data_IF_534784582537
#
_entry.id   IF_534784582537
#
_cell.length_a   1.000
_cell.length_b   1.000
_cell.length_c   1.000
_cell.angle_alpha   90.00
_cell.angle_beta   90.00
_cell.angle_gamma   90.00
#
_symmetry.space_group_name_H-M   'P 1'
#
loop_
_entity.id
_entity.type
_entity.pdbx_description
1 polymer ?
#
# COMPACT_ATOMS: atom_id res chain seq x y z
N UNK A 1 21.34 -1.56 -11.90
CA UNK A 1 20.34 -1.09 -11.21
C UNK A 1 20.88 -0.36 -10.12
N UNK A 2 21.07 -0.93 -8.73
CA UNK A 2 21.68 -0.08 -7.05
C UNK A 2 22.58 0.33 -7.62
N UNK A 3 24.18 0.13 -8.45
CA UNK A 3 24.88 0.82 -8.43
C UNK A 3 24.79 1.55 -9.48
N UNK A 4 24.15 1.81 -10.54
CA UNK A 4 23.75 2.69 -11.50
C UNK A 4 22.45 3.95 -10.62
N UNK A 5 21.83 3.80 -9.89
CA UNK A 5 21.31 4.61 -8.82
C UNK A 5 22.33 5.33 -7.89
N UNK A 6 23.28 4.83 -7.55
CA UNK A 6 24.64 5.17 -6.53
C UNK A 6 25.16 6.04 -7.55
N UNK A 7 25.24 5.90 -8.84
CA UNK A 7 26.25 6.43 -9.17
C UNK A 7 25.93 7.53 -10.29
N UNK A 8 24.38 7.55 -10.58
CA UNK A 8 23.85 8.73 -10.77
C UNK A 8 23.13 9.48 -10.07
N UNK A 9 23.13 9.11 -8.54
CA UNK A 9 22.73 9.98 -7.54
C UNK A 9 24.14 10.05 -6.29
N UNK A 10 25.39 9.99 -7.05
CA UNK A 10 26.40 10.14 -5.80
C UNK A 10 26.61 11.45 -4.94
N UNK A 11 26.70 12.35 -5.57
CA UNK A 11 25.93 13.54 -5.07
C UNK A 11 25.03 14.17 -4.10
N UNK A 12 24.02 13.81 -5.03
CA UNK A 12 23.00 13.74 -3.45
C UNK A 12 22.96 12.86 -2.75
N UNK A 13 23.53 11.27 -2.69
CA UNK A 13 23.90 10.20 -1.37
C UNK A 13 25.14 11.09 -0.51
N UNK A 14 26.02 11.69 -1.13
CA UNK A 14 27.19 12.39 -0.63
C UNK A 14 26.63 13.40 0.14
N UNK A 15 25.91 14.53 -0.04
CA UNK A 15 25.18 15.42 0.65
C UNK A 15 24.36 14.92 1.73
N UNK A 16 23.82 13.83 1.69
CA UNK A 16 22.80 13.13 2.98
C UNK A 16 23.56 12.18 3.92
N UNK A 17 25.14 12.12 3.55
CA UNK A 17 25.98 11.46 4.48
C UNK A 17 26.51 12.91 5.44
N UNK A 18 26.95 13.91 4.74
CA UNK A 18 27.68 14.91 4.99
C UNK A 18 26.21 15.66 6.00
N UNK A 19 25.59 15.39 5.70
CA UNK A 19 24.37 16.47 6.75
C UNK A 19 23.90 15.44 7.84
N UNK A 20 23.90 14.41 7.39
CA UNK A 20 23.77 13.42 8.66
C UNK A 20 24.96 13.30 10.03
N UNK A 21 26.49 13.50 8.98
CA UNK A 21 27.25 13.90 9.97
C UNK A 21 27.77 14.58 10.56
N UNK A 22 27.05 15.95 10.11
CA UNK A 22 27.12 17.21 10.82
C UNK A 22 25.94 17.13 12.26
N UNK A 23 24.56 16.67 11.88
CA UNK A 23 23.57 16.56 12.83
C UNK A 23 24.06 15.30 14.31
N UNK A 24 25.08 14.48 13.64
CA UNK A 24 25.42 13.09 14.70
C UNK A 24 27.10 14.24 15.52
N UNK A 25 27.61 15.25 15.17
CA UNK A 25 28.01 15.92 15.64
C UNK A 25 27.26 16.47 16.98
N UNK A 26 26.64 17.09 16.34
CA UNK A 26 25.31 17.71 17.56
C UNK A 26 25.04 17.13 18.23
N UNK A 27 24.25 15.76 17.69
CA UNK A 27 23.83 14.66 19.10
C UNK A 27 24.76 14.66 19.89
N UNK A 28 25.96 14.07 19.51
CA UNK A 28 27.02 13.52 20.71
C UNK A 28 27.45 15.03 21.21
N UNK A 29 27.64 15.97 21.35
CA UNK A 29 27.70 17.26 22.13
C UNK A 29 26.16 17.22 22.92
N UNK A 30 25.20 17.38 22.72
CA UNK A 30 23.83 17.55 23.44
C UNK A 30 23.95 15.87 24.32
N UNK A 31 24.54 14.36 23.92
CA UNK A 31 24.62 13.18 24.58
C UNK A 31 25.53 13.76 25.91
N UNK A 32 26.83 14.20 25.69
CA UNK A 32 27.75 14.24 26.69
C UNK A 32 27.10 15.66 27.50
N UNK A 33 26.40 16.12 27.16
CA UNK A 33 25.84 17.37 28.56
C UNK A 33 24.57 16.55 29.46
N UNK A 34 24.20 15.83 28.72
CA UNK A 34 23.02 14.61 29.42
C UNK A 34 23.67 13.89 30.30
N UNK A 35 25.00 13.02 30.08
CA UNK A 35 25.28 12.35 30.86
C UNK A 35 26.48 13.01 32.31
N UNK A 36 26.72 14.29 31.74
CA UNK A 36 27.50 15.35 32.59
C UNK A 36 26.19 16.20 33.57
N UNK A 37 24.73 16.05 33.64
CA UNK A 37 23.56 16.37 34.19
C UNK A 37 23.54 17.57 33.77
N UNK A 38 24.11 17.99 33.02
CA UNK A 38 23.65 19.84 32.65
C UNK A 38 22.46 19.91 31.42
N UNK A 39 21.97 18.56 31.10
CA UNK A 39 21.01 18.53 30.27
C UNK A 39 19.73 17.61 30.77
N UNK A 40 18.57 17.73 31.34
CA UNK A 40 17.67 17.18 32.06
C UNK A 40 17.05 15.49 30.94
N UNK A 41 16.95 16.05 29.98
CA UNK A 41 16.78 14.88 29.09
C UNK A 41 17.47 14.17 28.09
N UNK A 42 17.35 13.23 27.46
CA UNK A 42 18.49 12.58 26.93
C UNK A 42 17.71 12.75 25.44
N UNK A 43 18.79 13.39 24.82
CA UNK A 43 18.84 13.64 23.09
C UNK A 43 18.39 12.79 22.76
N UNK A 44 17.60 12.86 21.27
CA UNK A 44 16.82 12.07 20.38
C UNK A 44 18.46 12.05 19.19
N UNK A 45 18.67 10.37 18.77
CA UNK A 45 19.71 10.25 18.16
C UNK A 45 18.87 10.56 16.84
N UNK A 46 19.92 11.47 15.69
CA UNK A 46 19.42 11.94 14.23
C UNK A 46 19.48 10.55 13.49
N UNK A 47 18.31 10.30 13.14
CA UNK A 47 18.65 9.26 12.15
C UNK A 47 18.64 9.77 10.76
N UNK A 48 19.33 8.70 10.14
CA UNK A 48 19.53 8.49 8.37
C UNK A 48 18.63 8.35 7.42
N UNK A 49 18.72 9.26 6.75
CA UNK A 49 17.46 9.39 5.59
C UNK A 49 17.97 9.81 4.29
N UNK A 50 17.81 8.76 3.24
CA UNK A 50 18.39 9.30 1.83
C UNK A 50 17.31 10.01 1.36
N UNK A 51 17.63 10.80 0.60
CA UNK A 51 16.59 12.00 -0.56
C UNK A 51 16.69 11.33 -1.61
N UNK A 52 16.92 10.08 -1.95
CA UNK A 52 16.49 9.46 -2.79
C UNK A 52 16.54 7.74 -2.59
N UNK A 53 15.80 7.44 -3.34
CA UNK A 53 15.37 5.61 -3.27
C UNK A 53 16.37 4.66 -3.31
N UNK A 54 17.01 3.96 -2.97
CA UNK A 54 18.41 3.26 -3.12
C UNK A 54 17.90 1.79 -3.04
N UNK A 55 17.64 1.41 -2.28
CA UNK A 55 17.00 -0.26 -2.39
C UNK A 55 15.94 -0.08 -1.61
N UNK A 56 14.61 -1.33 -1.67
CA UNK A 56 13.83 -2.14 -0.55
C UNK A 56 14.59 -2.29 0.61
N UNK A 57 13.94 -1.95 2.01
CA UNK A 57 14.71 -2.81 3.41
C UNK A 57 13.71 -4.08 2.82
N UNK A 58 12.71 -4.78 2.58
CA UNK A 58 12.28 -5.70 2.31
C UNK A 58 12.05 -6.29 0.82
N UNK A 59 12.81 -6.79 0.14
CA UNK A 59 12.90 -7.19 -1.45
C UNK A 59 12.01 -7.71 -1.51
N UNK A 60 10.68 -6.78 -2.35
CA UNK A 60 9.24 -7.84 -2.89
C UNK A 60 9.61 -9.08 -3.39
N UNK A 61 8.68 -10.23 -3.39
CA UNK A 61 8.52 -11.53 -4.01
C UNK A 61 7.91 -11.17 -4.75
N UNK A 62 8.27 -12.77 -5.75
CA UNK A 62 6.96 -12.67 -7.37
C UNK A 62 7.22 -14.14 -7.37
N UNK A 63 6.19 -14.55 -7.60
CA UNK A 63 5.54 -15.75 -8.18
C UNK A 63 4.50 -15.85 -9.42
N UNK A 64 4.58 -16.53 -9.98
CA UNK A 64 3.63 -16.62 -11.19
C UNK A 64 2.76 -17.69 -11.07
N UNK A 65 1.35 -17.37 -11.83
CA UNK A 65 0.45 -18.14 -11.49
C UNK A 65 -0.74 -17.92 -12.64
N UNK A 66 -1.34 -19.11 -12.73
CA UNK A 66 -2.26 -19.52 -14.07
C UNK A 66 -3.82 -19.94 -13.25
N UNK A 67 -4.42 -19.06 -14.03
CA UNK A 67 -6.03 -19.93 -13.63
C UNK A 67 -6.91 -20.30 -14.95
N UNK A 68 -6.94 -21.05 -14.76
CA UNK A 68 -8.07 -21.89 -16.01
C UNK A 68 -9.23 -21.19 -16.51
N UNK A 69 -9.26 -21.28 -17.39
CA UNK A 69 -10.36 -20.44 -18.20
C UNK A 69 -11.87 -21.62 -18.37
N UNK A 70 -12.87 -21.57 -17.94
CA UNK A 70 -14.19 -22.24 -18.20
C UNK A 70 -14.74 -22.35 -19.70
N UNK A 71 -14.95 -23.48 -19.94
CA UNK A 71 -15.39 -23.90 -21.25
C UNK A 71 -14.48 -23.59 -22.58
N UNK A 72 -12.85 -23.87 -22.16
CA UNK A 72 -12.00 -24.06 -23.11
C UNK A 72 -11.54 -22.74 -23.32
N UNK A 73 -12.14 -21.58 -23.25
CA UNK A 73 -11.68 -20.04 -22.63
C UNK A 73 -10.16 -20.18 -22.20
N UNK A 74 -9.30 -19.54 -22.87
CA UNK A 74 -8.09 -19.07 -22.53
C UNK A 74 -7.88 -18.14 -21.10
N UNK A 75 -7.29 -19.12 -20.38
CA UNK A 75 -6.72 -19.09 -19.27
C UNK A 75 -6.39 -17.40 -18.48
N UNK A 76 -6.27 -17.29 -17.33
CA UNK A 76 -5.73 -15.99 -16.96
C UNK A 76 -4.10 -16.01 -15.97
N UNK A 77 -2.91 -15.86 -16.91
CA UNK A 77 -1.72 -15.67 -16.53
C UNK A 77 -1.03 -14.52 -15.91
N UNK A 78 -0.81 -14.56 -14.71
CA UNK A 78 -0.30 -13.41 -14.26
C UNK A 78 1.30 -13.64 -13.12
N UNK A 79 1.87 -12.17 -13.18
CA UNK A 79 3.02 -12.70 -11.92
C UNK A 79 2.33 -11.65 -10.47
N UNK A 80 1.96 -12.69 -9.77
CA UNK A 80 1.63 -12.07 -8.17
C UNK A 80 3.17 -11.31 -7.87
N UNK A 81 3.41 -9.97 -7.39
CA UNK A 81 3.95 -9.43 -6.54
C UNK A 81 3.44 -8.94 -5.17
N UNK A 82 4.24 -10.05 -3.72
CA UNK A 82 4.03 -9.73 -2.79
C UNK A 82 4.86 -8.40 -2.23
N UNK A 83 4.34 -7.67 -1.62
CA UNK A 83 5.47 -6.47 -1.30
C UNK A 83 5.25 -5.94 0.40
N UNK A 84 6.17 -5.84 0.89
CA UNK A 84 5.77 -5.00 2.69
C UNK A 84 6.48 -4.05 2.91
N UNK A 85 6.06 -2.69 2.44
CA UNK A 85 6.96 -1.60 3.05
C UNK A 85 7.16 -0.84 4.06
N UNK A 86 7.94 -0.18 4.45
CA UNK A 86 8.58 0.52 5.98
C UNK A 86 7.40 0.88 6.75
N UNK A 87 7.98 0.05 7.99
CA UNK A 87 6.64 0.32 9.24
C UNK A 87 6.88 1.47 9.79
N UNK A 88 6.50 2.67 10.74
CA UNK A 88 6.79 3.74 11.49
C UNK A 88 6.36 4.84 11.18
N UNK A 89 6.01 5.83 12.49
CA UNK A 89 4.96 6.99 12.89
C UNK A 89 6.09 7.85 13.15
N UNK A 90 7.43 7.99 12.09
CA UNK A 90 8.48 8.71 12.35
C UNK A 90 8.08 10.02 11.14
N UNK A 91 7.51 10.95 11.35
CA UNK A 91 8.08 11.75 9.68
C UNK A 91 8.96 11.02 8.55
N UNK A 92 9.93 10.52 9.30
CA UNK A 92 11.17 10.42 8.45
C UNK A 92 10.77 8.47 7.75
N UNK A 93 10.27 7.87 8.35
CA UNK A 93 9.85 6.55 8.02
C UNK A 93 8.62 6.81 6.79
N UNK A 94 7.82 7.55 6.87
CA UNK A 94 7.09 8.08 6.30
C UNK A 94 7.38 8.65 4.77
N UNK A 95 8.44 9.36 4.77
CA UNK A 95 9.22 9.42 3.73
C UNK A 95 10.02 8.89 3.02
N UNK A 96 10.88 7.70 3.36
CA UNK A 96 11.69 6.47 3.10
C UNK A 96 10.53 5.48 2.32
N UNK A 97 9.17 4.97 3.07
CA UNK A 97 8.27 4.25 2.68
C UNK A 97 7.34 4.77 1.43
N UNK A 98 7.16 6.49 1.40
CA UNK A 98 6.70 6.50 0.35
C UNK A 98 7.76 6.72 -1.37
N UNK A 99 9.50 6.94 -1.00
CA UNK A 99 10.05 6.18 -1.47
C UNK A 99 10.13 4.75 -2.47
N UNK A 100 9.67 3.93 -1.48
CA UNK A 100 9.91 2.59 -1.43
C UNK A 100 8.08 2.44 -2.67
N UNK A 101 7.51 3.41 -2.02
CA UNK A 101 5.80 2.66 -2.46
C UNK A 101 6.33 3.22 -4.30
N UNK A 102 7.05 4.34 -4.40
CA UNK A 102 7.04 4.98 -5.94
C UNK A 102 8.08 4.73 -6.75
N UNK A 103 9.13 3.49 -6.07
CA UNK A 103 9.69 2.77 -6.62
C UNK A 103 9.08 1.37 -6.85
N UNK A 104 8.38 0.94 -6.31
CA UNK A 104 7.84 -0.54 -6.15
C UNK A 104 6.72 -0.02 -7.89
N UNK A 105 5.84 1.18 -7.36
CA UNK A 105 5.00 1.32 -8.84
C UNK A 105 5.70 1.34 -9.98
N UNK A 106 6.63 2.22 -9.72
CA UNK A 106 7.28 2.56 -11.22
C UNK A 106 8.05 1.68 -11.59
N UNK A 107 8.35 0.93 -10.84
CA UNK A 107 9.28 -0.49 -11.34
C UNK A 107 7.83 -1.66 -11.95
N UNK A 108 7.37 -1.82 -11.61
CA UNK A 108 6.03 -2.59 -12.07
C UNK A 108 5.34 -1.97 -13.40
N UNK A 109 5.10 -0.82 -13.03
CA UNK A 109 4.88 -0.12 -14.86
C UNK A 109 5.88 -0.50 -15.61
N UNK A 110 7.11 0.10 -15.29
CA UNK A 110 8.07 -0.34 -16.42
C UNK A 110 8.26 -1.69 -16.90
N UNK A 111 8.14 -2.76 -16.11
CA UNK A 111 7.57 -4.31 -16.16
C UNK A 111 6.70 -4.35 -17.06
N UNK A 112 5.43 -3.96 -16.91
CA UNK A 112 4.57 -3.56 -17.80
C UNK A 112 5.13 -3.66 -18.94
N UNK A 113 5.28 -1.98 -19.49
CA UNK A 113 5.56 -1.84 -20.56
C UNK A 113 6.50 -2.83 -21.31
N UNK A 114 7.62 -3.46 -20.45
CA UNK A 114 8.24 -4.20 -21.04
C UNK A 114 7.74 -5.72 -21.16
N UNK A 115 6.44 -5.83 -21.57
CA UNK A 115 5.92 -6.75 -21.53
C UNK A 115 5.83 -8.58 -21.88
N UNK A 116 6.92 -8.23 -23.45
CA UNK A 116 7.78 -8.78 -24.12
C UNK A 116 8.98 -9.63 -23.28
N UNK A 117 9.37 -9.30 -22.63
CA UNK A 117 10.19 -9.73 -21.54
C UNK A 117 9.67 -10.14 -20.33
N UNK A 118 8.53 -10.36 -20.28
CA UNK A 118 7.93 -10.86 -18.70
C UNK A 118 7.37 -12.64 -19.11
N UNK A 119 7.44 -13.13 -17.92
CA UNK A 119 6.65 -14.40 -18.32
C UNK A 119 5.18 -14.57 -18.58
N UNK A 120 4.79 -13.60 -17.31
CA UNK A 120 3.11 -13.29 -17.82
C UNK A 120 3.17 -11.64 -18.03
N UNK A 121 2.35 -11.51 -18.65
CA UNK A 121 2.20 -9.57 -18.77
C UNK A 121 1.22 -8.88 -17.79
N UNK A 122 0.46 -9.52 -17.52
CA UNK A 122 -0.38 -9.14 -15.72
C UNK A 122 0.55 -9.24 -14.79
N UNK A 123 0.42 -8.23 -13.97
CA UNK A 123 0.96 -8.62 -12.26
C UNK A 123 -0.07 -8.13 -11.53
N UNK A 124 -0.07 -8.39 -10.71
CA UNK A 124 -1.00 -8.64 -9.45
C UNK A 124 -0.25 -8.14 -8.11
N UNK A 125 0.05 -6.97 -7.83
CA UNK A 125 0.50 -6.77 -6.45
C UNK A 125 -0.42 -6.88 -5.55
N UNK A 126 0.32 -7.27 -4.41
CA UNK A 126 -0.76 -7.57 -2.86
C UNK A 126 0.30 -7.37 -1.89
N UNK A 127 -0.13 -6.56 -0.93
CA UNK A 127 0.27 -6.36 0.26
C UNK A 127 0.45 -4.84 1.56
N UNK A 128 1.12 -5.24 2.50
CA UNK A 128 1.35 -4.07 3.48
C UNK A 128 1.82 -3.14 2.99
N UNK A 129 0.97 -1.75 2.64
CA UNK A 129 2.49 -1.00 1.55
C UNK A 129 2.43 -0.07 2.74
N UNK A 130 2.04 -0.15 4.06
CA UNK A 130 1.96 0.85 5.19
C UNK A 130 1.47 2.62 4.90
N UNK A 131 0.85 2.80 3.81
CA UNK A 131 0.39 3.66 3.19
C UNK A 131 -0.09 4.66 4.31
N UNK A 132 0.27 5.36 4.61
CA UNK A 132 -0.97 6.62 5.58
C UNK A 132 -1.07 7.62 4.76
N UNK A 133 -2.42 7.57 4.44
CA UNK A 133 -3.33 7.90 3.28
C UNK A 133 -3.23 9.72 3.19
N UNK A 134 -3.83 9.66 4.93
CA UNK A 134 -4.04 10.96 5.36
C UNK A 134 -3.06 11.85 5.65
N UNK A 135 -1.56 11.27 5.12
CA UNK A 135 -0.45 12.60 5.35
C UNK A 135 0.60 12.03 3.93
N UNK A 136 0.09 10.93 2.94
CA UNK A 136 1.02 10.42 1.96
C UNK A 136 -0.13 12.22 0.63
N UNK A 137 -1.38 11.89 1.10
CA UNK A 137 -2.27 13.22 -0.30
C UNK A 137 -3.44 14.10 0.96
N UNK A 138 -2.57 15.01 0.64
CA UNK A 138 -3.96 15.90 0.96
C UNK A 138 -4.81 15.99 0.93
N UNK A 139 -5.27 15.24 -0.52
CA UNK A 139 -6.60 14.82 -0.56
C UNK A 139 -7.38 13.57 -1.30
N UNK A 140 -8.33 12.82 -1.61
CA UNK A 140 -8.72 11.76 -2.48
C UNK A 140 -8.53 12.00 -3.62
N UNK A 141 -9.12 13.62 -4.44
CA UNK A 141 -8.88 13.70 -5.37
C UNK A 141 -6.82 13.96 -5.64
N UNK A 142 -6.17 14.01 -5.37
CA UNK A 142 -5.06 13.97 -5.50
C UNK A 142 -4.34 12.34 -5.95
N UNK A 143 -4.86 11.60 -4.67
CA UNK A 143 -4.45 9.94 -4.88
C UNK A 143 -5.22 9.58 -5.91
N UNK A 144 -6.27 10.05 -6.33
CA UNK A 144 -6.95 9.36 -7.65
C UNK A 144 -6.46 10.21 -8.79
N UNK A 145 -6.31 11.06 -8.55
CA UNK A 145 -5.35 11.76 -10.13
C UNK A 145 -4.00 11.47 -9.87
N UNK A 146 -3.14 11.10 -8.81
CA UNK A 146 -2.14 10.34 -9.31
C UNK A 146 -2.24 8.57 -9.84
N UNK A 147 -3.40 7.95 -9.44
CA UNK A 147 -4.03 6.95 -10.04
C UNK A 147 -4.00 7.00 -11.20
N UNK A 148 -4.73 7.91 -12.07
CA UNK A 148 -5.34 8.26 -13.20
C UNK A 148 -4.01 8.89 -14.20
N UNK A 149 -3.14 9.60 -13.49
CA UNK A 149 -2.08 9.97 -14.18
C UNK A 149 -0.79 9.01 -14.58
N UNK A 150 -0.86 7.84 -13.56
CA UNK A 150 -0.21 6.87 -13.90
C UNK A 150 -0.69 6.10 -15.11
N UNK A 151 -2.08 5.95 -15.45
CA UNK A 151 -2.75 5.48 -16.56
C UNK A 151 -2.54 5.85 -17.39
N UNK A 152 -2.02 7.20 -17.70
CA UNK A 152 -1.74 8.24 -18.74
C UNK A 152 -0.62 8.68 -19.87
N UNK A 153 -0.26 8.17 -18.57
CA UNK A 153 1.57 7.93 -19.05
C UNK A 153 2.19 6.31 -19.40
N UNK A 154 1.27 5.32 -19.17
CA UNK A 154 1.52 4.04 -19.47
C UNK A 154 1.68 3.53 -21.24
N UNK A 155 0.49 4.58 -22.24
CA UNK A 155 0.29 4.59 -23.22
C UNK A 155 -0.55 3.59 -23.58
N UNK A 156 -0.96 3.24 -24.65
CA UNK A 156 -2.80 2.71 -25.69
C UNK A 156 -2.11 1.31 -24.77
N UNK A 157 -3.46 1.05 -24.54
CA UNK A 157 -3.71 -0.34 -23.87
C UNK A 157 -3.02 -1.28 -22.70
N UNK A 158 -2.32 -0.28 -22.03
CA UNK A 158 -2.36 -0.40 -20.54
C UNK A 158 -2.76 0.22 -19.12
N UNK A 159 -3.35 -0.31 -18.42
CA UNK A 159 -4.02 -0.35 -17.32
C UNK A 159 -3.65 -0.05 -15.55
N UNK A 160 -3.07 0.58 -15.14
CA UNK A 160 -3.38 0.43 -14.02
C UNK A 160 -4.54 0.67 -12.88
N UNK A 161 -4.43 0.01 -12.11
CA UNK A 161 -5.70 0.18 -11.20
C UNK A 161 -5.11 -0.33 -9.97
N UNK A 162 -6.09 0.42 -8.66
CA UNK A 162 -5.60 0.24 -7.05
C UNK A 162 -7.19 0.68 -6.82
N UNK A 163 -7.90 -0.68 -6.30
CA UNK A 163 -9.42 -0.47 -5.96
C UNK A 163 -9.64 0.02 -4.77
N UNK A 164 -8.91 -0.22 -3.81
CA UNK A 164 -8.61 0.45 -2.03
C UNK A 164 -8.41 1.43 -1.95
N UNK A 165 -7.64 1.88 -3.22
CA UNK A 165 -7.58 3.81 -3.06
C UNK A 165 -8.52 4.47 -4.26
N UNK A 166 -9.47 4.24 -4.95
CA UNK A 166 -10.72 4.52 -5.61
C UNK A 166 -11.67 4.74 -4.33
N UNK A 167 -12.35 5.97 -5.07
CA UNK A 167 -13.81 6.76 -4.18
C UNK A 167 -14.61 5.87 -5.49
N UNK A 168 -15.41 5.32 -5.83
CA UNK A 168 -16.34 4.92 -6.82
C UNK A 168 -17.64 5.27 -6.82
N UNK A 169 -18.05 6.62 -7.64
CA UNK A 169 -19.02 7.09 -7.63
C UNK A 169 -20.65 6.18 -7.33
N UNK A 170 -20.45 5.16 -8.34
CA UNK A 170 -22.00 4.44 -8.11
C UNK A 170 -21.50 3.37 -7.00
N UNK A 171 -20.65 2.69 -6.66
CA UNK A 171 -20.52 1.57 -5.24
C UNK A 171 -20.77 2.72 -4.25
N UNK A 172 -21.89 2.90 -3.86
CA UNK A 172 -22.07 3.43 -2.63
C UNK A 172 -20.58 3.08 -1.14
N UNK A 173 -20.92 3.87 -0.63
CA UNK A 173 -19.96 4.38 0.33
C UNK A 173 -19.72 2.62 0.50
N UNK A 174 -18.59 2.20 1.11
CA UNK A 174 -18.23 0.50 1.19
C UNK A 174 -18.70 0.60 2.63
N UNK A 175 -19.46 -0.57 3.37
CA UNK A 175 -20.14 -0.91 4.41
C UNK A 175 -19.37 -0.37 5.46
N UNK A 176 -17.81 -0.50 5.32
CA UNK A 176 -16.66 -0.39 6.28
C UNK A 176 -15.68 0.63 6.03
N UNK A 177 -16.14 1.92 5.72
CA UNK A 177 -15.39 2.43 5.35
C UNK A 177 -14.96 3.95 6.50
N UNK A 178 -14.70 4.56 6.07
CA UNK A 178 -14.44 6.08 7.23
C UNK A 178 -15.90 6.75 6.84
N UNK A 179 -17.28 6.77 6.20
CA UNK A 179 -18.06 7.60 5.82
C UNK A 179 -17.76 8.28 4.41
N UNK A 180 -16.58 8.41 4.10
CA UNK A 180 -16.11 9.01 3.02
C UNK A 180 -15.62 8.48 1.78
N UNK A 181 -16.29 7.17 2.05
CA UNK A 181 -16.10 6.26 0.26
C UNK A 181 -15.03 5.22 0.34
N UNK A 182 -14.02 5.56 1.45
CA UNK A 182 -12.47 4.46 1.50
C UNK A 182 -12.96 3.13 2.23
N UNK A 183 -11.75 2.39 1.81
CA UNK A 183 -11.79 1.27 2.94
C UNK A 183 -11.03 1.28 3.90
N UNK A 184 -11.18 0.49 4.76
CA UNK A 184 -9.91 0.94 5.83
C UNK A 184 -9.49 -0.56 6.04
N UNK A 185 -8.57 -0.69 6.24
CA UNK A 185 -7.59 -1.96 6.14
C UNK A 185 -7.19 -2.23 8.06
N UNK A 186 -6.70 -1.32 8.75
CA UNK A 186 -6.95 -1.51 9.91
C UNK A 186 -8.01 -2.00 10.55
N UNK A 187 -7.39 -2.35 11.50
CA UNK A 187 -8.63 -3.05 12.68
C UNK A 187 -9.16 -2.15 13.91
N UNK A 188 -8.62 -0.75 13.73
CA UNK A 188 -8.55 0.68 14.24
C UNK A 188 -9.15 1.45 13.11
N UNK A 189 -10.04 1.21 12.28
CA UNK A 189 -10.52 1.60 11.19
C UNK A 189 -10.15 3.43 10.54
N UNK A 190 -9.19 3.59 10.86
CA UNK A 190 -8.24 4.48 10.55
C UNK A 190 -7.28 4.59 9.37
N UNK A 191 -6.65 4.09 8.94
CA UNK A 191 -5.77 3.77 7.89
C UNK A 191 -6.16 2.72 6.70
N UNK A 192 -5.79 2.46 5.89
CA UNK A 192 -5.63 1.63 4.65
C UNK A 192 -4.08 1.39 4.03
N UNK A 193 -3.95 0.74 4.69
CA UNK A 193 -2.10 -0.14 4.77
C UNK A 193 -2.10 -1.27 3.65
N UNK A 194 -2.65 -1.97 3.75
CA UNK A 194 -3.05 -3.18 2.80
C UNK A 194 -3.77 -2.79 1.27
N UNK A 195 -3.08 -2.91 0.21
CA UNK A 195 -3.23 -2.90 -1.05
C UNK A 195 -3.47 -3.91 -2.09
N UNK A 196 -4.40 -3.95 -2.97
CA UNK A 196 -3.88 -4.77 -4.40
C UNK A 196 -3.72 -3.42 -5.24
N UNK A 197 -2.84 -3.96 -6.44
CA UNK A 197 -2.47 -3.35 -7.59
C UNK A 197 -2.55 -4.13 -8.75
N UNK A 198 -3.29 -3.86 -9.60
CA UNK A 198 -3.64 -4.20 -11.06
C UNK A 198 -2.61 -3.87 -12.22
N UNK A 199 -1.81 -4.48 -12.49
CA UNK A 199 -0.78 -3.86 -13.50
C UNK A 199 -0.92 -4.57 -14.93
N UNK A 200 -2.20 -4.08 -15.85
CA UNK A 200 -2.61 -5.07 -17.24
C UNK A 200 -2.14 -4.41 -18.21
N UNK A 201 -1.97 -5.13 -19.45
CA UNK A 201 -1.38 -4.95 -21.20
C UNK A 201 -2.73 -5.30 -22.33
N UNK A 202 -3.53 -6.23 -21.68
CA UNK A 202 -3.88 -7.17 -22.24
C UNK A 202 -5.86 -7.36 -22.12
N UNK A 203 -6.57 -6.23 -20.95
CA UNK A 203 -7.56 -6.17 -20.91
C UNK A 203 -7.71 -7.22 -19.73
N UNK A 204 -7.24 -8.25 -19.74
CA UNK A 204 -8.02 -9.25 -18.58
C UNK A 204 -7.56 -8.82 -16.87
N UNK A 205 -7.01 -8.26 -17.05
CA UNK A 205 -7.36 -7.85 -15.43
C UNK A 205 -8.40 -6.08 -15.46
N UNK A 206 -8.86 -6.33 -14.11
CA UNK A 206 -9.88 -4.95 -14.19
C UNK A 206 -9.32 -3.78 -14.58
N UNK A 207 -9.44 -2.66 -14.56
CA UNK A 207 -9.25 -1.18 -14.89
C UNK A 207 -9.94 -0.46 -13.80
N UNK A 208 -9.31 0.83 -13.71
CA UNK A 208 -10.44 1.49 -12.89
C UNK A 208 -11.66 1.84 -13.00
N UNK A 209 -11.90 1.55 -14.11
CA UNK A 209 -13.45 2.17 -14.61
C UNK A 209 -14.35 0.81 -14.41
N UNK A 210 -13.71 -0.50 -13.68
CA UNK A 210 -14.62 -1.53 -13.47
C UNK A 210 -14.91 -1.19 -11.76
N UNK A 211 -14.24 -0.21 -11.13
CA UNK A 211 -14.53 -0.31 -9.44
C UNK A 211 -15.97 0.39 -9.58
N UNK A 212 -16.86 1.03 -10.15
CA UNK A 212 -18.17 1.72 -10.28
C UNK A 212 -19.01 0.54 -10.21
N UNK A 213 -18.48 -0.23 -10.87
CA UNK A 213 -19.45 -1.74 -11.48
C UNK A 213 -19.56 -2.88 -10.14
N UNK A 214 -18.17 -2.54 -9.65
CA UNK A 214 -17.79 -3.82 -8.71
C UNK A 214 -18.75 -4.24 -7.67
N UNK A 215 -19.01 -5.65 -7.98
CA UNK A 215 -20.27 -6.63 -6.98
C UNK A 215 -21.27 -6.38 -7.57
N UNK A 216 -21.57 -5.64 -8.73
CA UNK A 216 -23.23 -5.36 -8.93
C UNK A 216 -23.34 -6.69 -10.25
N UNK A 217 -22.77 -7.11 -11.20
CA UNK A 217 -22.51 -8.33 -11.82
C UNK A 217 -22.89 -9.42 -11.83
N UNK A 218 -22.74 -9.76 -10.19
CA UNK A 218 -23.03 -10.88 -9.63
C UNK A 218 -21.81 -11.82 -9.28
N UNK A 219 -21.76 -13.33 -9.26
CA UNK A 219 -20.95 -13.73 -8.08
C UNK A 219 -19.58 -13.94 -9.36
N UNK A 220 -19.66 -13.90 -10.25
CA UNK A 220 -18.47 -14.67 -11.64
C UNK A 220 -17.90 -13.13 -11.96
N UNK A 221 -18.29 -12.09 -11.38
CA UNK A 221 -17.86 -10.36 -11.73
C UNK A 221 -16.73 -9.91 -10.59
N UNK A 222 -15.79 -8.72 -11.39
CA UNK A 222 -15.06 -8.26 -10.46
C UNK A 222 -15.63 -7.85 -8.91
N UNK A 223 -15.30 -7.31 -8.07
CA UNK A 223 -15.39 -7.22 -6.83
C UNK A 223 -13.80 -6.92 -5.48
N UNK A 224 -14.23 -6.43 -4.47
CA UNK A 224 -12.89 -6.46 -3.43
C UNK A 224 -13.97 -5.98 -2.91
N UNK A 225 -13.47 -5.86 -1.44
CA UNK A 225 -13.60 -5.80 0.29
C UNK A 225 -12.24 -5.92 1.12
N UNK A 226 -12.95 -5.79 2.21
CA UNK A 226 -12.68 -5.84 3.47
C UNK A 226 -13.12 -7.13 4.49
N UNK A 227 -12.51 -7.78 4.80
CA UNK A 227 -13.14 -9.23 5.94
C UNK A 227 -13.29 -8.33 7.70
N UNK A 228 -13.60 -7.27 7.89
CA UNK A 228 -13.87 -6.71 8.95
C UNK A 228 -14.16 -7.09 10.04
N UNK A 229 -12.80 -8.33 11.02
CA UNK A 229 -13.59 -9.26 12.01
C UNK A 229 -13.78 -8.03 13.33
N UNK A 230 -13.12 -7.06 13.23
CA UNK A 230 -13.37 -6.34 14.60
C UNK A 230 -15.03 -5.70 15.07
N UNK A 231 -15.99 -5.63 13.49
CA UNK A 231 -17.11 -5.79 13.40
C UNK A 231 -18.15 -6.89 13.77
N UNK A 232 -17.36 -7.92 13.22
CA UNK A 232 -17.89 -9.15 13.40
C UNK A 232 -17.80 -9.80 15.30
N UNK A 233 -16.75 -9.44 15.47
CA UNK A 233 -16.33 -9.24 17.29
C UNK A 233 -17.30 -8.78 18.03
N UNK A 234 -17.33 -7.30 17.68
CA UNK A 234 -18.43 -6.19 17.97
C UNK A 234 -19.99 -6.46 17.71
N UNK A 235 -20.27 -7.04 16.91
CA UNK A 235 -21.83 -8.28 17.16
C UNK A 235 -21.91 -9.53 17.33
N UNK A 236 -20.72 -10.34 17.64
CA UNK A 236 -20.50 -11.57 18.33
C UNK A 236 -20.67 -11.50 19.88
N UNK A 237 -19.56 -10.22 20.77
CA UNK A 237 -19.78 -10.48 21.44
C UNK A 237 -20.42 -9.13 22.47
N UNK A 238 -20.55 -8.37 21.67
CA UNK A 238 -21.34 -6.71 22.57
C UNK A 238 -22.50 -6.51 21.62
N UNK A 239 -23.30 -7.02 20.95
CA UNK A 239 -23.91 -7.19 19.88
C UNK A 239 -24.09 -5.35 19.31
N UNK A 240 -23.35 -5.18 18.95
CA UNK A 240 -23.13 -4.06 18.59
C UNK A 240 -22.39 -4.13 16.87
N UNK A 241 -23.03 -3.44 15.88
CA UNK A 241 -23.17 -3.38 14.57
C UNK A 241 -21.48 -2.86 13.98
N UNK A 242 -21.12 -2.00 14.74
CA UNK A 242 -19.74 -1.29 15.01
C UNK A 242 -19.01 -1.69 16.13
N UNK A 243 -17.58 -1.94 15.75
CA UNK A 243 -16.63 -1.78 17.14
C UNK A 243 -16.46 -0.83 17.77
N UNK A 244 -16.67 0.58 17.25
CA UNK A 244 -16.57 1.90 17.84
C UNK A 244 -18.11 2.31 18.81
N UNK A 245 -18.96 1.25 18.44
CA UNK A 245 -20.32 1.26 19.25
C UNK A 245 -19.76 0.59 20.41
N UNK A 246 -19.04 0.04 20.85
CA UNK A 246 -18.45 -0.94 21.61
C UNK A 246 -17.98 -0.30 23.05
N UNK A 247 -18.29 0.30 24.29
CA UNK A 247 -18.02 0.34 25.50
C UNK A 247 -16.49 -0.08 25.52
N UNK A 248 -15.48 0.98 26.33
CA UNK A 248 -14.28 1.19 25.77
C UNK A 248 -13.38 0.43 24.64
N UNK A 249 -14.11 0.91 23.61
CA UNK A 249 -13.67 0.42 22.50
C UNK A 249 -11.89 0.30 22.32
N UNK A 250 -11.03 1.36 22.63
CA UNK A 250 -10.02 0.93 22.44
C UNK A 250 -9.14 -0.15 23.23
N UNK A 251 -9.87 -1.04 24.40
CA UNK A 251 -9.07 -1.94 25.17
C UNK A 251 -10.25 -3.03 24.44
N UNK A 252 -11.42 -3.10 23.52
CA UNK A 252 -11.57 -4.48 22.72
C UNK A 252 -10.65 -4.46 21.33
N UNK A 253 -10.12 -3.03 20.80
CA UNK A 253 -9.12 -3.33 19.92
C UNK A 253 -8.03 -3.83 20.35
N UNK A 254 -7.20 -3.76 21.30
CA UNK A 254 -5.73 -3.79 22.02
C UNK A 254 -5.97 -5.12 21.86
N UNK A 255 -7.66 -6.21 22.47
CA UNK A 255 -7.41 -7.73 22.60
C UNK A 255 -7.00 -8.65 21.18
N UNK A 256 -7.85 -8.02 19.95
CA UNK A 256 -7.83 -8.72 18.62
C UNK A 256 -6.33 -7.95 18.01
N UNK A 257 -5.69 -7.24 18.39
CA UNK A 257 -4.55 -6.93 17.94
C UNK A 257 -3.61 -7.71 18.30
N UNK A 258 -3.42 -8.53 19.50
CA UNK A 258 -2.60 -9.27 19.62
C UNK A 258 -2.85 -10.73 20.05
N UNK A 259 -4.06 -10.96 19.68
CA UNK A 259 -4.41 -12.50 19.70
C UNK A 259 -5.09 -12.89 17.95
N UNK A 260 -5.43 -11.69 17.08
CA UNK A 260 -5.57 -12.09 15.80
C UNK A 260 -5.18 -11.27 14.78
N UNK A 261 -4.76 -9.92 14.61
CA UNK A 261 -4.34 -9.18 13.43
C UNK A 261 -4.66 -7.65 13.99
N UNK A 262 -3.75 -6.98 13.47
CA UNK A 262 -4.39 -5.36 13.67
C UNK A 262 -4.06 -4.49 12.39
N UNK A 263 -4.60 -5.69 11.29
CA UNK A 263 -5.06 -5.50 10.17
C UNK A 263 -6.48 -6.31 9.78
N UNK A 264 -7.35 -5.94 9.25
CA UNK A 264 -8.66 -6.62 8.76
C UNK A 264 -7.86 -7.16 7.22
N UNK A 265 -8.15 -8.57 6.96
CA UNK A 265 -7.66 -9.38 5.15
C UNK A 265 -8.90 -7.95 4.20
N UNK A 266 -8.21 -8.09 3.19
CA UNK A 266 -8.50 -7.47 2.21
C UNK A 266 -8.70 -8.53 1.12
N UNK A 267 -9.83 -8.51 -0.43
CA UNK A 267 -9.75 -9.41 -0.97
C UNK A 267 -10.36 -8.72 -2.05
N UNK A 268 -9.84 -9.56 -3.51
CA UNK A 268 -10.42 -9.06 -4.62
C UNK A 268 -11.02 -10.59 -5.06
N UNK A 269 -12.03 -10.23 -6.04
CA UNK A 269 -12.47 -11.05 -6.84
C UNK A 269 -12.43 -10.84 -8.25
N UNK A 270 -11.53 -11.92 -9.18
CA UNK A 270 -11.45 -11.59 -10.46
C UNK A 270 -12.78 -12.30 -10.96
N UNK A 271 -13.43 -11.78 -12.31
CA UNK A 271 -13.65 -12.77 -13.08
C UNK A 271 -13.52 -14.38 -13.85
N UNK A 272 -13.95 -15.17 -14.01
CA UNK A 272 -13.17 -16.82 -13.91
C UNK A 272 -13.70 -16.36 -16.08
N UNK A 273 -12.13 -16.87 -16.67
CA UNK A 273 -11.86 -16.51 -18.10
C UNK A 273 -13.49 -17.25 -18.73
N UNK A 274 -14.47 -16.68 -19.45
CA UNK A 274 -15.27 -17.48 -20.06
C UNK A 274 -16.24 -18.09 -19.85
N UNK A 275 -16.78 -17.75 -18.03
CA UNK A 275 -17.85 -17.78 -17.63
C UNK A 275 -18.71 -16.93 -17.40
#
# INVERSE_FOLDING_TARGET
AVLDTIHEKWDAFMADFQAHDALMRVYEIKLEEFKAGQRSARPAKPAFVLSNFLTFIRTPHVASFRVRGAGGAAGLDFNAVNAHLLYGNKSRSAEERKMEFDALVDWLRWRTKAKDRLYHRNIILFGDMNLEFEKRFTSMAEAEAAIKAMNQDVGAGYQVNFPFLDVPARRGPPPRGDGKGRFMSTARMTETYDQIGFFGADGALPDYLANDAAGQAGANAFDYGVFAFADLFARALHGKESFRQVPRSGSFVRRFEHDVSDHHPIWVRLPIPGA
#
